data_IF_845482593296
#
_entry.id   IF_845482593296
#
_cell.length_a   1.000
_cell.length_b   1.000
_cell.length_c   1.000
_cell.angle_alpha   90.00
_cell.angle_beta   90.00
_cell.angle_gamma   90.00
#
_symmetry.space_group_name_H-M   'P 1'
#
loop_
_entity.id
_entity.type
_entity.pdbx_description
1 polymer ?
#
# COMPACT_ATOMS: atom_id res chain seq x y z
N UNK A 1 -17.84 1.13 -1.69
CA UNK A 1 -17.54 2.86 -1.24
C UNK A 1 -17.38 2.93 -2.72
N UNK A 2 -17.80 4.50 -3.10
CA UNK A 2 -17.47 4.76 -4.94
C UNK A 2 -16.12 6.05 -4.66
N UNK A 3 -15.46 5.61 -5.35
CA UNK A 3 -13.66 7.00 -5.61
C UNK A 3 -14.50 7.18 -7.10
N UNK A 4 -12.88 8.19 -7.29
CA UNK A 4 -12.10 8.25 -8.73
C UNK A 4 -11.71 7.07 -9.02
N UNK A 5 -11.83 6.97 -10.19
CA UNK A 5 -11.11 5.53 -10.49
C UNK A 5 -9.96 5.39 -10.52
N UNK A 6 -8.86 6.12 -10.64
CA UNK A 6 -7.53 6.18 -10.16
C UNK A 6 -7.22 6.05 -8.68
N UNK A 7 -8.38 6.64 -7.96
CA UNK A 7 -8.03 6.31 -6.13
C UNK A 7 -8.55 4.74 -6.00
N UNK A 8 -9.74 4.31 -6.88
CA UNK A 8 -10.13 2.65 -7.01
C UNK A 8 -8.89 1.76 -7.52
N UNK A 9 -8.37 2.35 -8.77
CA UNK A 9 -6.94 1.43 -8.97
C UNK A 9 -6.05 1.43 -7.96
N UNK A 10 -5.71 2.83 -7.25
CA UNK A 10 -4.45 2.47 -6.29
C UNK A 10 -4.69 1.79 -5.10
N UNK A 11 -6.20 1.90 -4.61
CA UNK A 11 -7.01 0.76 -3.60
C UNK A 11 -6.43 -0.70 -3.63
N UNK A 12 -6.75 -1.44 -4.92
CA UNK A 12 -7.03 -2.60 -5.41
C UNK A 12 -6.06 -3.01 -6.16
N UNK A 13 -4.55 -1.91 -6.28
CA UNK A 13 -3.27 -2.57 -7.09
C UNK A 13 -2.83 -3.71 -6.51
N UNK A 14 -1.91 -4.46 -7.17
CA UNK A 14 -1.31 -5.32 -7.06
C UNK A 14 0.32 -5.02 -6.57
N UNK A 15 1.20 -5.54 -5.98
CA UNK A 15 2.22 -5.41 -6.07
C UNK A 15 3.04 -5.75 -7.50
N UNK A 16 4.08 -4.83 -7.86
CA UNK A 16 5.06 -4.39 -9.16
C UNK A 16 4.24 -3.45 -9.80
N UNK A 17 3.12 -2.59 -10.09
CA UNK A 17 2.08 -2.25 -10.69
C UNK A 17 2.47 -0.73 -10.45
N UNK A 18 2.23 -0.65 -11.30
CA UNK A 18 2.18 1.41 -11.25
C UNK A 18 1.58 2.14 -10.22
N UNK A 19 0.12 1.69 -9.97
CA UNK A 19 -0.48 2.26 -9.28
C UNK A 19 -0.80 1.69 -7.93
N UNK A 20 0.08 0.70 -7.64
CA UNK A 20 0.56 0.23 -5.82
C UNK A 20 1.42 0.91 -5.13
N UNK A 21 0.79 1.32 -4.12
CA UNK A 21 1.52 2.35 -3.02
C UNK A 21 1.07 2.16 -1.91
N UNK A 22 1.07 3.17 -0.90
CA UNK A 22 0.88 3.30 0.12
C UNK A 22 -0.37 3.19 0.60
N UNK A 23 -1.04 3.60 -0.12
CA UNK A 23 -2.69 3.21 -0.15
C UNK A 23 -3.37 1.55 0.12
N UNK A 24 -2.91 1.02 -1.17
CA UNK A 24 -2.62 -0.29 -1.71
C UNK A 24 -2.65 -1.45 -0.52
N UNK A 25 -1.19 -0.72 0.01
CA UNK A 25 -0.69 -1.49 1.57
C UNK A 25 -1.45 -1.46 2.76
N UNK A 26 -2.25 -0.18 3.26
CA UNK A 26 -2.83 0.17 4.37
C UNK A 26 -4.32 -0.29 3.90
N UNK A 27 -4.97 -0.56 2.78
CA UNK A 27 -6.01 -0.88 2.50
C UNK A 27 -6.21 -2.01 2.63
N UNK A 28 -5.44 -3.08 1.70
CA UNK A 28 -5.09 -4.81 1.68
C UNK A 28 -4.55 -5.23 2.78
N UNK A 29 -4.31 -4.87 3.78
CA UNK A 29 -4.16 -5.15 5.49
C UNK A 29 -4.89 -5.30 6.21
N UNK A 30 -5.91 -4.26 6.06
CA UNK A 30 -7.03 -4.43 6.96
C UNK A 30 -8.16 -5.03 5.88
N UNK A 31 -8.46 -5.29 4.95
CA UNK A 31 -9.36 -5.83 4.04
C UNK A 31 -9.02 -6.32 3.11
N UNK A 32 -9.68 -6.92 2.28
CA UNK A 32 -9.97 -7.55 1.08
C UNK A 32 -10.66 -6.86 0.37
N UNK A 33 -9.60 -6.28 -1.04
CA UNK A 33 -10.12 -5.28 -1.70
C UNK A 33 -10.81 -5.57 -2.76
N UNK A 34 -11.56 -5.52 -3.59
CA UNK A 34 -12.39 -5.64 -4.77
C UNK A 34 -12.85 -4.26 -5.72
N UNK A 35 -12.23 -3.55 -6.67
CA UNK A 35 -12.68 -3.19 -7.92
C UNK A 35 -14.03 -4.06 -8.36
N UNK A 36 -15.04 -3.56 -8.15
CA UNK A 36 -16.18 -3.86 -8.77
C UNK A 36 -16.56 -3.51 -10.67
N UNK A 37 -16.96 -2.50 -10.53
CA UNK A 37 -17.25 -1.93 -11.86
C UNK A 37 -17.16 -0.29 -11.98
N UNK A 38 -16.91 0.55 -12.79
CA UNK A 38 -17.14 2.11 -13.34
C UNK A 38 -18.33 2.72 -13.39
N UNK A 39 -18.25 3.78 -12.63
CA UNK A 39 -19.51 4.36 -12.96
C UNK A 39 -18.95 5.44 -14.02
N UNK A 40 -20.08 6.32 -15.28
CA UNK A 40 -19.87 6.67 -16.23
C UNK A 40 -19.99 8.47 -15.11
N UNK A 41 -19.71 9.50 -15.70
CA UNK A 41 -19.53 10.87 -15.85
C UNK A 41 -20.85 11.31 -15.73
N UNK A 42 -21.88 10.13 -16.92
CA UNK A 42 -23.14 10.77 -17.00
C UNK A 42 -24.15 10.72 -16.16
N UNK A 43 -23.92 9.42 -14.71
CA UNK A 43 -24.93 8.97 -13.61
C UNK A 43 -24.48 10.47 -12.69
N UNK A 44 -24.48 11.27 -13.17
CA UNK A 44 -24.13 12.04 -11.81
C UNK A 44 -24.86 13.76 -12.30
N UNK A 45 -25.27 14.24 -11.61
CA UNK A 45 -25.71 15.98 -11.39
C UNK A 45 -25.01 16.89 -10.49
N UNK A 46 -23.75 18.01 -10.65
CA UNK A 46 -23.55 17.82 -12.04
C UNK A 46 -22.47 17.03 -12.46
N UNK A 47 -22.66 16.82 -14.10
CA UNK A 47 -21.37 15.51 -13.93
C UNK A 47 -20.22 16.31 -13.59
N UNK A 48 -18.86 14.88 -12.68
CA UNK A 48 -17.70 15.20 -12.50
C UNK A 48 -16.82 15.10 -13.86
N UNK A 49 -15.85 15.92 -13.81
CA UNK A 49 -14.64 15.88 -15.19
C UNK A 49 -14.04 14.28 -15.17
N UNK A 50 -14.17 13.61 -13.55
CA UNK A 50 -13.32 11.96 -14.08
C UNK A 50 -14.13 10.77 -13.81
N UNK A 51 -13.89 9.47 -14.01
CA UNK A 51 -14.68 8.07 -13.76
C UNK A 51 -14.57 8.06 -12.66
N UNK A 52 -16.14 7.48 -11.84
CA UNK A 52 -16.04 6.52 -10.64
C UNK A 52 -15.76 5.25 -10.64
N UNK A 53 -15.29 4.46 -9.64
CA UNK A 53 -15.60 3.21 -9.83
C UNK A 53 -16.35 3.04 -8.33
N UNK A 54 -16.82 1.79 -7.76
CA UNK A 54 -17.20 1.42 -7.18
C UNK A 54 -16.37 0.20 -6.83
N UNK A 55 -15.79 0.38 -5.43
CA UNK A 55 -14.87 -0.76 -4.49
C UNK A 55 -15.06 -1.12 -3.06
N UNK A 56 -15.22 -2.76 -3.22
CA UNK A 56 -15.67 -3.33 -2.05
C UNK A 56 -15.05 -3.49 -1.46
N UNK A 57 -14.94 -3.21 -0.05
CA UNK A 57 -13.89 -3.33 0.93
C UNK A 57 -14.58 -4.46 2.31
N UNK A 58 -13.62 -5.38 2.31
CA UNK A 58 -14.48 -6.12 3.43
C UNK A 58 -13.29 -6.87 4.34
N UNK A 59 -13.70 -6.27 5.54
CA UNK A 59 -12.29 -6.05 6.64
C UNK A 59 -12.25 -7.34 6.96
N UNK A 60 -10.93 -7.87 6.99
CA UNK A 60 -10.35 -8.73 7.69
C UNK A 60 -10.63 -9.13 8.95
N UNK A 61 -11.31 -10.52 9.35
CA UNK A 61 -11.60 -11.08 10.53
C UNK A 61 -10.34 -10.82 11.35
N UNK A 62 -8.98 -11.99 10.75
CA UNK A 62 -7.86 -11.71 11.52
C UNK A 62 -6.75 -11.00 10.49
N UNK A 63 -5.41 -10.32 11.70
CA UNK A 63 -4.67 -9.69 10.41
C UNK A 63 -3.37 -10.76 10.99
N UNK A 64 -2.94 -11.35 10.01
CA UNK A 64 -2.03 -11.97 10.61
C UNK A 64 -0.51 -11.93 9.06
N UNK A 65 0.45 -11.12 9.43
CA UNK A 65 1.26 -10.64 10.81
C UNK A 65 0.39 -9.27 11.34
N UNK A 66 -0.05 -9.07 12.21
CA UNK A 66 -0.57 -8.08 13.36
C UNK A 66 0.38 -7.57 13.44
N UNK A 67 0.58 -5.86 12.93
CA UNK A 67 1.72 -4.72 13.36
C UNK A 67 0.91 -3.64 13.87
N UNK A 68 1.16 -2.50 14.98
CA UNK A 68 0.60 -1.44 15.36
C UNK A 68 0.62 -0.17 13.73
N UNK A 69 -0.64 0.06 13.44
CA UNK A 69 -0.89 0.78 12.54
C UNK A 69 0.32 1.97 12.01
N UNK A 70 0.22 2.71 13.28
CA UNK A 70 1.45 3.61 13.00
C UNK A 70 2.83 3.15 12.78
N UNK A 71 3.10 1.85 12.91
CA UNK A 71 4.46 1.80 12.29
C UNK A 71 4.22 1.54 10.54
N UNK A 72 3.15 0.67 10.54
CA UNK A 72 3.09 0.77 9.25
C UNK A 72 2.83 1.56 8.17
N UNK A 73 2.52 2.54 8.68
CA UNK A 73 2.31 4.26 8.00
C UNK A 73 3.35 4.76 8.05
N UNK A 74 4.03 4.65 9.02
CA UNK A 74 5.96 5.13 8.64
C UNK A 74 6.33 4.32 7.82
N UNK A 75 6.45 3.42 8.25
CA UNK A 75 7.58 2.81 6.78
C UNK A 75 6.88 3.08 5.90
N UNK A 76 5.61 2.44 5.13
CA UNK A 76 5.13 2.89 4.02
C UNK A 76 5.61 4.29 3.23
N UNK A 77 5.18 5.33 4.37
CA UNK A 77 5.51 6.72 4.10
C UNK A 77 7.26 6.73 3.88
N UNK A 78 7.94 6.27 4.31
CA UNK A 78 9.12 6.34 3.69
C UNK A 78 10.06 5.43 2.69
N UNK A 79 9.00 4.46 2.65
CA UNK A 79 9.26 3.43 1.37
C UNK A 79 8.69 3.94 -0.02
N UNK A 80 7.47 4.67 0.34
CA UNK A 80 7.09 5.17 -1.02
C UNK A 80 7.36 6.61 -1.69
N UNK A 81 7.73 7.28 0.18
CA UNK A 81 7.97 8.64 -0.25
C UNK A 81 9.74 8.69 -1.38
N UNK A 82 10.18 7.47 -1.86
CA UNK A 82 11.44 7.50 -2.55
C UNK A 82 11.26 6.44 -3.15
N UNK A 83 9.88 6.26 -3.96
CA UNK A 83 9.33 4.78 -4.71
C UNK A 83 10.61 4.64 -5.60
N UNK A 84 11.38 5.24 -6.25
CA UNK A 84 12.09 4.62 -7.52
C UNK A 84 13.69 4.25 -7.09
N UNK A 85 13.70 4.59 -5.49
CA UNK A 85 15.07 4.00 -5.01
C UNK A 85 15.32 2.71 -4.26
N UNK A 86 15.83 2.29 -4.08
CA UNK A 86 15.84 0.55 -3.03
C UNK A 86 15.60 0.64 -1.70
N UNK A 87 14.84 -0.02 -1.26
CA UNK A 87 14.48 -0.29 -0.15
C UNK A 87 15.51 0.28 1.17
N UNK A 88 16.41 -0.58 1.06
CA UNK A 88 17.67 -0.02 1.60
C UNK A 88 18.08 1.37 1.77
N UNK A 89 17.95 2.07 0.73
CA UNK A 89 17.75 3.94 0.21
C UNK A 89 17.01 4.59 1.15
N UNK A 90 15.45 3.76 0.97
CA UNK A 90 14.52 4.70 1.41
C UNK A 90 13.88 4.45 2.84
N UNK A 91 14.62 3.50 3.31
CA UNK A 91 14.26 3.65 4.62
C UNK A 91 15.62 3.75 6.05
N UNK A 92 16.76 4.74 5.09
CA UNK A 92 17.59 5.64 5.82
C UNK A 92 17.09 6.60 6.75
N UNK A 93 15.79 7.13 6.29
CA UNK A 93 15.55 8.18 7.19
C UNK A 93 14.18 7.57 8.58
N UNK A 94 14.44 6.47 8.47
CA UNK A 94 14.11 5.93 9.82
C UNK A 94 14.63 5.43 10.88
N UNK A 95 15.81 4.32 9.85
CA UNK A 95 17.37 3.77 11.18
C UNK A 95 18.40 3.92 9.79
N UNK A 96 19.53 4.45 10.50
CA UNK A 96 20.91 4.50 9.89
C UNK A 96 21.18 3.36 8.71
N UNK A 97 21.37 1.87 9.46
CA UNK A 97 21.43 0.64 8.45
C UNK A 97 20.04 -0.44 8.71
N UNK A 98 19.63 0.20 7.38
CA UNK A 98 18.16 -0.28 7.15
C UNK A 98 18.52 -2.23 6.80
N UNK A 99 19.87 -2.34 6.44
CA UNK A 99 20.29 -4.12 5.72
C UNK A 99 19.46 -5.09 7.01
N UNK A 100 20.16 -4.77 8.29
CA UNK A 100 19.63 -5.96 9.37
C UNK A 100 18.03 -6.38 9.35
N UNK A 101 17.90 -4.79 9.74
CA UNK A 101 16.19 -4.72 9.79
C UNK A 101 15.09 -5.75 8.44
N UNK A 102 16.03 -5.13 7.09
CA UNK A 102 15.43 -6.38 5.83
C UNK A 102 15.88 -7.43 5.48
N UNK A 103 16.70 -7.34 5.98
CA UNK A 103 17.43 -9.43 6.46
C UNK A 103 15.81 -10.16 7.15
N UNK A 104 15.65 -9.13 8.52
CA UNK A 104 15.07 -9.90 9.69
C UNK A 104 13.78 -9.84 9.06
N UNK A 105 13.24 -8.92 7.90
CA UNK A 105 11.94 -8.68 7.74
C UNK A 105 11.76 -9.98 6.34
N UNK A 106 12.96 -10.70 6.00
CA UNK A 106 13.08 -11.66 4.79
C UNK A 106 12.48 -11.10 3.59
N UNK A 107 13.37 -9.56 3.59
CA UNK A 107 13.43 -8.70 2.10
C UNK A 107 14.62 -8.41 1.62
N UNK A 108 14.69 -8.57 0.29
CA UNK A 108 15.93 -7.96 -0.40
C UNK A 108 16.16 -6.62 -0.19
N UNK A 109 17.23 -6.15 0.37
CA UNK A 109 17.49 -4.62 0.33
C UNK A 109 17.33 -3.93 -0.71
N UNK A 110 17.62 -4.35 -2.35
CA UNK A 110 17.77 -3.78 -3.59
C UNK A 110 16.55 -4.10 -4.10
N UNK A 111 15.09 -4.73 -3.56
CA UNK A 111 14.24 -4.28 -4.05
C UNK A 111 13.48 -2.82 -3.63
N UNK A 112 12.57 -2.26 -4.64
CA UNK A 112 11.69 -1.14 -4.63
C UNK A 112 10.88 -0.94 -3.69
N UNK A 113 9.99 -0.60 -3.12
CA UNK A 113 8.77 -0.12 -2.40
C UNK A 113 7.34 -1.06 -3.10
N UNK A 114 7.54 -0.78 -4.27
CA UNK A 114 6.57 -1.06 -4.72
C UNK A 114 6.49 -2.77 -5.38
N UNK A 115 7.68 -3.23 -4.93
CA UNK A 115 7.63 -4.89 -5.54
C UNK A 115 7.38 -5.74 -3.91
N UNK A 116 7.53 -4.67 -2.83
CA UNK A 116 7.34 -5.54 -1.56
C UNK A 116 5.46 -6.32 -1.58
N UNK A 117 5.48 -7.38 -1.04
CA UNK A 117 3.93 -7.35 -0.68
C UNK A 117 3.42 -7.10 0.66
N UNK A 118 2.32 -6.51 0.90
CA UNK A 118 1.71 -6.27 2.04
C UNK A 118 2.36 -6.84 3.23
N UNK A 119 2.56 -8.29 3.40
CA UNK A 119 3.23 -9.44 4.57
C UNK A 119 4.54 -8.39 4.80
N UNK A 120 4.95 -8.28 3.38
CA UNK A 120 6.43 -8.08 3.61
C UNK A 120 6.54 -6.83 4.61
N UNK A 121 5.67 -5.63 4.11
CA UNK A 121 5.48 -4.34 4.81
C UNK A 121 5.06 -4.22 6.76
N UNK A 122 4.19 -5.75 6.76
CA UNK A 122 3.69 -5.59 7.89
C UNK A 122 5.07 -6.25 9.12
N UNK A 123 5.72 -7.52 8.24
CA UNK A 123 6.87 -7.76 8.81
C UNK A 123 8.22 -6.63 8.94
N UNK A 124 7.84 -5.84 8.22
CA UNK A 124 8.68 -4.42 8.46
C UNK A 124 8.46 -3.50 9.64
N UNK A 125 7.25 -3.50 9.65
CA UNK A 125 6.75 -2.54 10.51
C UNK A 125 6.37 -3.13 12.14
N UNK A 126 6.24 -4.36 12.12
CA UNK A 126 6.85 -5.64 13.83
C UNK A 126 7.85 -5.07 14.08
N UNK A 127 9.22 -5.11 13.26
CA UNK A 127 10.18 -5.21 13.68
C UNK A 127 10.90 -4.10 14.25
N UNK A 128 10.39 -2.46 13.48
CA UNK A 128 10.59 -1.26 13.98
C UNK A 128 9.69 -0.88 15.09
N UNK A 129 8.90 -1.68 15.83
CA UNK A 129 7.80 -1.51 16.70
C UNK A 129 8.50 -1.42 17.90
#
# INVERSE_FOLDING_TARGET
>A
LMFQKEVAERIAAKPGGKDYGRLSVLCQWRCEVRKLFDVNRSAFTPPPKVTSSIVQLVPRRTVEPECRVAALERVTAAAFGQRRKMLRASLKTLVPDPEPLLAAAGLDPAQRAEQIPVDGFVRLARLMA
#
